data_IF_470691912679
#
_entry.id   IF_470691912679
#
_cell.length_a   1.000
_cell.length_b   1.000
_cell.length_c   1.000
_cell.angle_alpha   90.00
_cell.angle_beta   90.00
_cell.angle_gamma   90.00
#
_symmetry.space_group_name_H-M   'P 1'
#
loop_
_entity.id
_entity.type
_entity.pdbx_description
1 polymer ?
#
# COMPACT_ATOMS: atom_id res chain seq x y z
N UNK A 1 -0.60 6.23 -5.06
CA UNK A 1 0.09 5.20 -4.41
C UNK A 1 1.18 5.66 -4.88
N UNK A 2 1.92 5.52 -4.17
CA UNK A 2 3.43 5.37 -4.16
C UNK A 2 4.99 3.90 -4.67
N UNK A 3 5.92 3.94 -4.76
CA UNK A 3 6.65 2.83 -4.84
C UNK A 3 6.91 2.83 -3.59
N UNK A 4 7.09 1.38 -3.39
CA UNK A 4 7.40 0.41 -1.85
C UNK A 4 8.74 0.41 -1.54
N UNK A 5 9.69 0.70 -0.77
CA UNK A 5 11.28 0.33 -0.90
C UNK A 5 11.29 -0.56 0.60
N UNK A 6 11.49 -1.59 -0.03
CA UNK A 6 11.50 -2.82 1.36
C UNK A 6 13.20 -2.94 1.29
N UNK A 7 13.22 -3.17 2.91
CA UNK A 7 14.60 -3.92 3.62
C UNK A 7 14.94 -5.06 2.86
N UNK A 8 16.30 -5.00 2.64
CA UNK A 8 17.38 -6.37 1.80
C UNK A 8 17.52 -7.38 3.26
N UNK A 9 17.00 -6.95 4.41
CA UNK A 9 17.05 -7.87 5.37
C UNK A 9 16.03 -9.12 5.70
N UNK A 10 15.69 -10.06 5.45
CA UNK A 10 14.66 -10.88 5.56
C UNK A 10 13.92 -11.16 7.38
N UNK A 11 12.83 -11.33 7.63
CA UNK A 11 13.05 -11.51 9.20
C UNK A 11 13.78 -13.25 9.62
N UNK A 12 14.32 -13.15 10.12
CA UNK A 12 14.90 -14.89 10.87
C UNK A 12 13.81 -16.02 10.77
N UNK A 13 12.69 -15.55 11.35
CA UNK A 13 11.19 -16.28 11.30
C UNK A 13 11.22 -17.25 9.87
N UNK A 14 10.58 -16.21 9.08
CA UNK A 14 10.40 -16.32 7.73
C UNK A 14 11.73 -16.83 6.71
N UNK A 15 12.99 -16.39 6.64
CA UNK A 15 14.39 -17.26 6.33
C UNK A 15 14.49 -18.28 6.51
N UNK A 16 14.13 -18.89 7.94
CA UNK A 16 14.45 -19.90 8.56
C UNK A 16 13.29 -21.09 8.63
N UNK A 17 11.87 -20.52 8.34
CA UNK A 17 10.80 -21.57 8.67
C UNK A 17 10.41 -21.63 7.60
N UNK A 18 10.15 -20.61 6.85
CA UNK A 18 9.54 -20.37 5.12
C UNK A 18 9.96 -21.50 4.60
N UNK A 19 10.97 -21.48 3.98
CA UNK A 19 12.00 -21.89 2.96
C UNK A 19 11.59 -23.91 3.00
N UNK A 20 11.38 -24.45 4.72
CA UNK A 20 11.05 -25.76 4.94
C UNK A 20 9.61 -26.26 4.81
N UNK A 21 8.75 -24.63 4.90
CA UNK A 21 6.88 -25.34 4.87
C UNK A 21 7.10 -24.72 3.47
N UNK A 22 7.81 -24.28 2.47
CA UNK A 22 7.49 -23.87 1.25
C UNK A 22 7.61 -25.24 0.43
N UNK A 23 9.22 -26.14 1.03
CA UNK A 23 9.27 -27.37 0.31
C UNK A 23 8.30 -28.34 0.92
N UNK A 24 7.39 -28.65 2.01
CA UNK A 24 6.29 -29.22 2.39
C UNK A 24 5.58 -29.26 1.45
N UNK A 25 4.91 -27.76 1.33
CA UNK A 25 4.23 -27.90 0.01
C UNK A 25 3.94 -28.20 -1.39
N UNK A 26 5.26 -28.16 -1.71
CA UNK A 26 6.17 -27.96 -3.02
C UNK A 26 5.81 -30.12 -3.08
N UNK A 27 5.98 -30.80 -1.95
CA UNK A 27 6.15 -32.02 -1.75
C UNK A 27 4.50 -32.59 -1.86
N UNK A 28 3.74 -31.55 -1.41
CA UNK A 28 2.41 -31.96 -1.14
C UNK A 28 1.62 -32.10 -2.71
N UNK A 29 2.14 -31.07 -3.28
CA UNK A 29 1.58 -30.73 -4.83
C UNK A 29 2.14 -31.82 -5.37
N UNK A 30 3.76 -32.08 -5.47
CA UNK A 30 4.28 -33.17 -6.57
C UNK A 30 2.94 -34.34 -6.30
N UNK A 31 3.29 -34.84 -5.00
CA UNK A 31 2.63 -35.90 -4.58
C UNK A 31 0.82 -36.36 -5.22
N UNK A 32 0.12 -35.25 -5.09
CA UNK A 32 -1.31 -35.19 -5.83
C UNK A 32 -1.57 -33.98 -6.72
N UNK A 33 -1.44 -33.79 -7.79
CA UNK A 33 -1.54 -32.08 -8.27
C UNK A 33 -3.21 -31.98 -8.36
N UNK A 34 -3.66 -33.49 -8.83
CA UNK A 34 -5.13 -33.22 -9.29
C UNK A 34 -6.23 -32.76 -7.95
N UNK A 35 -5.82 -33.66 -6.85
CA UNK A 35 -6.41 -33.03 -5.77
C UNK A 35 -5.76 -31.91 -5.01
N UNK A 36 -4.81 -30.62 -5.82
CA UNK A 36 -4.36 -29.64 -5.04
C UNK A 36 -5.19 -28.62 -5.80
N UNK A 37 -5.91 -29.17 -7.23
CA UNK A 37 -6.53 -28.64 -8.28
C UNK A 37 -7.96 -27.87 -7.61
N UNK A 38 -8.91 -29.46 -7.00
CA UNK A 38 -10.13 -29.14 -6.59
C UNK A 38 -10.39 -28.55 -6.11
N UNK A 39 -11.55 -27.25 -6.27
CA UNK A 39 -12.00 -26.48 -5.54
C UNK A 39 -12.34 -27.01 -4.41
N UNK A 40 -12.22 -25.76 -2.84
CA UNK A 40 -12.18 -26.16 -1.77
C UNK A 40 -11.31 -27.32 -1.00
N UNK A 41 -10.20 -27.76 -1.59
CA UNK A 41 -8.92 -28.39 -1.20
C UNK A 41 -8.27 -27.40 -0.25
N UNK A 42 -7.92 -28.38 0.84
CA UNK A 42 -7.13 -27.79 1.73
C UNK A 42 -5.75 -27.97 1.59
N UNK A 43 -5.49 -28.94 1.21
CA UNK A 43 -3.99 -29.33 0.76
C UNK A 43 -2.89 -28.81 0.99
N UNK A 44 -2.68 -27.66 -0.08
CA UNK A 44 -1.80 -26.70 0.46
C UNK A 44 -2.21 -25.45 1.53
N UNK A 45 -2.52 -25.67 2.49
CA UNK A 45 -2.48 -24.58 3.31
C UNK A 45 -1.06 -24.19 4.76
N UNK A 46 -0.81 -23.31 3.86
CA UNK A 46 0.22 -22.36 4.65
C UNK A 46 0.00 -22.21 6.22
N UNK A 47 1.38 -21.85 6.47
CA UNK A 47 1.45 -21.72 8.33
C UNK A 47 1.58 -20.27 8.42
N UNK A 48 -0.08 -19.50 9.11
CA UNK A 48 -0.20 -18.14 9.02
C UNK A 48 0.80 -17.76 10.16
N UNK A 49 1.48 -18.74 11.23
CA UNK A 49 2.42 -18.35 12.61
C UNK A 49 3.65 -17.63 11.88
N UNK A 50 4.31 -17.63 10.55
CA UNK A 50 5.57 -17.66 10.10
C UNK A 50 5.27 -16.12 9.14
N UNK A 51 4.50 -16.17 8.76
CA UNK A 51 4.70 -14.82 7.45
C UNK A 51 3.83 -13.80 8.46
N UNK A 52 2.72 -14.51 9.34
CA UNK A 52 1.89 -13.08 9.83
C UNK A 52 2.73 -13.21 11.64
N UNK A 53 4.08 -13.47 11.77
CA UNK A 53 4.80 -13.61 12.70
C UNK A 53 4.90 -11.83 12.88
N UNK A 54 4.98 -11.34 14.65
CA UNK A 54 5.51 -9.95 14.81
C UNK A 54 6.64 -9.73 14.01
N UNK A 55 7.45 -10.28 13.76
CA UNK A 55 8.76 -9.59 13.44
C UNK A 55 8.89 -9.39 11.88
N UNK A 56 7.69 -10.28 11.11
CA UNK A 56 7.63 -9.96 9.48
C UNK A 56 6.46 -8.83 9.74
N UNK A 57 5.86 -8.70 9.76
CA UNK A 57 4.56 -7.28 10.27
C UNK A 57 5.24 -6.63 10.56
N UNK A 58 6.15 -6.19 11.81
CA UNK A 58 6.91 -4.82 12.09
C UNK A 58 7.72 -4.79 11.01
N UNK A 59 8.60 -5.35 9.83
CA UNK A 59 9.63 -5.05 9.00
C UNK A 59 8.86 -4.46 7.62
N UNK A 60 7.92 -4.93 7.65
CA UNK A 60 6.94 -4.61 6.27
C UNK A 60 6.43 -3.25 7.08
N UNK A 61 6.08 -2.92 8.43
CA UNK A 61 5.76 -1.81 8.36
C UNK A 61 6.85 -0.22 8.59
N UNK A 62 7.99 -0.88 8.83
CA UNK A 62 8.93 -0.17 8.92
C UNK A 62 9.62 0.29 7.02
N UNK A 63 9.12 -0.74 6.27
CA UNK A 63 9.61 -0.50 5.22
C UNK A 63 8.61 0.28 4.34
N UNK A 64 7.01 0.32 4.82
CA UNK A 64 5.99 1.39 4.09
C UNK A 64 5.57 2.47 5.13
N UNK A 65 6.67 2.97 5.95
CA UNK A 65 6.89 3.90 6.79
C UNK A 65 4.99 3.79 7.46
N UNK A 66 4.49 2.85 7.95
CA UNK A 66 3.42 2.49 8.69
C UNK A 66 2.11 2.80 8.17
N UNK A 67 2.18 2.61 6.58
CA UNK A 67 1.19 3.09 5.53
C UNK A 67 0.48 1.54 4.88
N UNK A 68 -0.88 1.67 4.47
CA UNK A 68 -1.02 0.97 3.60
C UNK A 68 -0.42 0.54 2.25
N UNK A 69 0.57 -0.51 1.83
CA UNK A 69 0.83 -0.71 0.37
C UNK A 69 0.03 0.51 -0.84
N UNK A 70 -1.19 0.14 -0.65
CA UNK A 70 -2.29 0.72 -1.48
C UNK A 70 -2.35 1.83 -1.61
N UNK A 71 -3.23 2.17 -0.70
CA UNK A 71 -4.14 3.13 -0.26
C UNK A 71 -3.56 4.44 0.11
N UNK A 72 -2.34 4.16 0.88
CA UNK A 72 -1.55 5.12 0.80
C UNK A 72 -1.60 5.58 2.63
N UNK A 73 -2.92 5.02 3.06
CA UNK A 73 -3.74 5.98 4.47
C UNK A 73 -2.59 4.95 5.59
N UNK A 74 -2.05 5.88 6.66
CA UNK A 74 -1.95 6.14 7.99
C UNK A 74 -3.49 4.90 8.82
N UNK A 75 -3.27 3.96 8.92
CA UNK A 75 -4.42 3.32 10.02
C UNK A 75 -3.85 2.56 10.97
N UNK A 76 -2.83 2.69 11.29
CA UNK A 76 -2.21 1.78 12.38
C UNK A 76 -2.30 2.48 13.89
N UNK A 77 -2.95 3.19 14.17
CA UNK A 77 -3.65 3.99 15.45
C UNK A 77 -4.83 2.96 15.78
N UNK A 78 -5.76 2.47 14.67
CA UNK A 78 -7.14 1.78 14.90
C UNK A 78 -7.23 0.57 14.66
N UNK A 79 -6.33 0.28 13.51
CA UNK A 79 -5.93 -1.57 12.89
C UNK A 79 -4.33 -1.73 12.98
N UNK A 80 -4.25 -3.22 13.52
CA UNK A 80 -3.12 -3.83 13.15
C UNK A 80 -2.48 -4.09 11.82
N UNK A 81 -3.59 -3.95 11.00
CA UNK A 81 -3.51 -4.26 9.32
C UNK A 81 -2.85 -5.85 9.44
N UNK A 82 -2.51 -6.01 7.79
CA UNK A 82 -2.57 -7.17 7.04
C UNK A 82 -1.00 -7.56 6.55
N UNK A 83 -0.57 -8.70 6.74
CA UNK A 83 0.40 -9.10 6.00
C UNK A 83 -0.52 -9.51 5.24
N UNK A 84 -0.41 -9.43 3.42
CA UNK A 84 -0.81 -9.30 2.14
C UNK A 84 0.29 -10.09 1.43
N UNK A 85 -0.32 -10.88 0.56
CA UNK A 85 0.10 -11.71 -0.25
C UNK A 85 -0.10 -10.83 -1.69
N UNK A 86 0.88 -10.44 -2.22
CA UNK A 86 0.14 -10.06 -3.74
C UNK A 86 -0.07 -10.92 -4.47
N UNK A 87 0.59 -12.12 -4.81
CA UNK A 87 -0.02 -13.21 -5.59
C UNK A 87 -0.58 -14.01 -4.67
N UNK A 88 -2.01 -14.07 -4.54
CA UNK A 88 -2.42 -14.80 -3.53
C UNK A 88 -2.54 -15.99 -3.38
N UNK A 89 -1.82 -16.97 -2.05
CA UNK A 89 -1.32 -18.23 -1.78
C UNK A 89 -2.26 -18.92 -1.73
N UNK A 90 -3.82 -19.05 -1.35
CA UNK A 90 -4.59 -19.67 -1.23
C UNK A 90 -5.79 -20.44 -2.54
N UNK A 91 -5.61 -19.92 -3.62
CA UNK A 91 -6.40 -19.87 -4.69
C UNK A 91 -6.59 -17.82 -5.53
N UNK A 92 -7.10 -18.14 -6.99
CA UNK A 92 -7.17 -16.80 -7.44
C UNK A 92 -8.24 -16.62 -7.83
N UNK A 93 -8.93 -15.26 -8.53
CA UNK A 93 -9.81 -15.14 -8.77
C UNK A 93 -9.58 -14.21 -10.29
N UNK A 94 -9.40 -14.44 -11.37
CA UNK A 94 -9.56 -13.60 -12.72
C UNK A 94 -10.57 -12.64 -13.30
N UNK A 95 -11.84 -13.11 -12.66
CA UNK A 95 -12.91 -11.74 -12.62
C UNK A 95 -13.77 -11.73 -10.83
N UNK A 96 -13.31 -10.53 -10.74
CA UNK A 96 -13.49 -10.41 -9.44
C UNK A 96 -14.75 -10.92 -8.96
N UNK A 97 -14.64 -11.62 -7.75
CA UNK A 97 -16.12 -11.73 -6.80
C UNK A 97 -16.55 -12.98 -7.52
N UNK A 98 -15.63 -13.68 -8.59
CA UNK A 98 -16.11 -15.16 -9.71
C UNK A 98 -15.55 -16.08 -8.22
N UNK A 99 -16.01 -17.14 -8.70
CA UNK A 99 -15.59 -18.38 -7.81
C UNK A 99 -14.16 -18.89 -7.54
N UNK A 100 -13.32 -18.82 -6.71
CA UNK A 100 -11.99 -19.24 -6.48
C UNK A 100 -11.03 -20.63 -7.11
N UNK A 101 -10.59 -20.29 -8.01
CA UNK A 101 -9.54 -20.86 -8.81
C UNK A 101 -8.22 -21.82 -8.08
N UNK A 102 -8.13 -23.15 -7.99
CA UNK A 102 -7.09 -23.37 -7.31
C UNK A 102 -6.16 -24.66 -8.44
N UNK A 103 -5.06 -24.49 -7.92
CA UNK A 103 -4.04 -23.73 -6.84
C UNK A 103 -4.10 -22.27 -6.93
N UNK A 104 -3.89 -21.74 -5.68
CA UNK A 104 -2.94 -20.78 -5.26
C UNK A 104 -1.53 -20.62 -5.50
N UNK A 105 -0.85 -19.22 -5.81
CA UNK A 105 0.66 -19.03 -5.61
C UNK A 105 1.12 -19.97 -4.25
N UNK A 106 0.92 -20.72 -3.92
CA UNK A 106 1.52 -21.29 -2.46
C UNK A 106 2.58 -21.42 -2.52
N UNK A 107 3.86 -21.77 -3.36
CA UNK A 107 5.05 -21.50 -3.21
C UNK A 107 5.72 -20.18 -2.84
N UNK A 108 5.40 -18.92 -2.80
CA UNK A 108 5.27 -17.81 -2.69
C UNK A 108 4.40 -17.24 -1.13
N UNK A 109 4.25 -18.45 -0.83
CA UNK A 109 3.22 -17.93 0.50
C UNK A 109 4.52 -17.28 1.89
N UNK A 110 5.78 -17.82 1.50
CA UNK A 110 6.91 -17.05 2.25
C UNK A 110 7.56 -16.59 1.66
N UNK A 111 7.51 -16.09 0.41
CA UNK A 111 8.35 -15.32 -0.32
C UNK A 111 8.70 -13.63 0.07
N UNK A 112 9.79 -13.18 0.64
CA UNK A 112 9.58 -11.72 0.79
C UNK A 112 9.25 -11.48 -0.05
N UNK A 113 9.38 -11.27 -1.22
CA UNK A 113 8.77 -10.67 -2.17
C UNK A 113 7.60 -10.11 -2.59
N UNK A 114 6.99 -11.16 -1.92
CA UNK A 114 5.21 -11.46 -2.08
C UNK A 114 4.35 -11.03 -1.19
N UNK A 115 5.33 -10.33 -0.21
CA UNK A 115 4.93 -10.06 1.22
C UNK A 115 4.76 -8.50 1.50
N UNK A 116 3.42 -7.82 1.66
CA UNK A 116 3.08 -6.17 1.47
C UNK A 116 2.83 -6.34 2.96
N UNK A 117 2.39 -4.73 3.62
CA UNK A 117 1.65 -4.65 4.63
C UNK A 117 0.19 -3.81 4.00
N UNK A 118 -1.04 -4.14 4.53
CA UNK A 118 -2.01 -3.53 4.01
C UNK A 118 -3.11 -3.13 4.85
N UNK A 119 -4.19 -1.54 5.07
CA UNK A 119 -5.15 -2.10 5.84
C UNK A 119 -6.31 -3.27 5.56
N UNK A 120 -7.26 -3.45 6.35
CA UNK A 120 -7.94 -4.88 6.03
C UNK A 120 -8.58 -4.50 4.55
N UNK A 121 -9.18 -3.48 4.29
CA UNK A 121 -10.08 -2.96 3.34
C UNK A 121 -9.60 -3.20 2.22
N UNK A 122 -7.92 -2.66 1.84
CA UNK A 122 -7.71 -2.98 0.28
C UNK A 122 -7.37 -4.45 0.22
N UNK A 123 -6.94 -5.13 1.44
CA UNK A 123 -6.87 -6.64 1.07
C UNK A 123 -7.82 -7.22 1.39
N UNK A 124 -8.91 -7.08 2.36
CA UNK A 124 -10.00 -8.09 2.65
C UNK A 124 -11.00 -8.05 2.05
N UNK A 125 -11.68 -6.68 2.07
CA UNK A 125 -12.49 -6.33 0.69
C UNK A 125 -12.88 -5.87 -0.62
N UNK A 126 -11.68 -5.43 -0.86
CA UNK A 126 -11.74 -5.48 -2.49
C UNK A 126 -10.36 -6.38 -3.04
N UNK A 127 -8.91 -6.47 -2.77
CA UNK A 127 -8.52 -7.13 -3.65
C UNK A 127 -8.79 -8.47 -3.26
N UNK A 128 -8.58 -9.12 -1.92
CA UNK A 128 -8.77 -10.52 -1.69
C UNK A 128 -7.75 -11.44 -2.77
N UNK A 129 -8.69 -12.68 -3.31
CA UNK A 129 -7.91 -13.57 -3.99
C UNK A 129 -7.72 -12.92 -5.32
N UNK A 130 -8.37 -11.54 -6.00
CA UNK A 130 -8.90 -11.17 -7.12
C UNK A 130 -7.06 -10.77 -7.80
N UNK A 131 -6.86 -11.24 -8.48
CA UNK A 131 -5.26 -11.55 -9.25
C UNK A 131 -5.41 -11.67 -10.67
N UNK A 132 -6.25 -10.41 -11.41
CA UNK A 132 -6.28 -10.76 -12.88
C UNK A 132 -4.70 -11.08 -13.67
N UNK A 133 -4.44 -11.41 -14.68
CA UNK A 133 -3.59 -11.30 -15.72
C UNK A 133 -4.10 -10.76 -16.94
N UNK A 134 -3.48 -10.78 -17.88
CA UNK A 134 -4.07 -9.89 -18.77
C UNK A 134 -3.73 -11.22 -20.07
N UNK A 135 -3.27 -11.93 -20.05
CA UNK A 135 -3.39 -13.75 -20.56
C UNK A 135 -3.37 -14.38 -19.46
N UNK A 136 -4.91 -15.00 -19.13
CA UNK A 136 -5.28 -16.16 -17.94
C UNK A 136 -4.18 -17.35 -18.45
N UNK A 137 -4.00 -17.83 -19.65
CA UNK A 137 -3.41 -19.23 -20.24
C UNK A 137 -1.59 -18.67 -19.42
N UNK A 138 -1.51 -17.93 -19.35
CA UNK A 138 0.07 -17.80 -18.79
C UNK A 138 0.08 -18.08 -17.63
N UNK A 139 -0.74 -18.03 -16.48
CA UNK A 139 -0.70 -18.30 -15.72
C UNK A 139 0.04 -19.39 -14.80
N UNK A 140 1.24 -19.21 -14.08
CA UNK A 140 1.60 -20.17 -13.41
C UNK A 140 0.81 -21.02 -12.02
N UNK A 141 0.86 -22.38 -12.32
CA UNK A 141 -0.22 -22.91 -11.34
C UNK A 141 0.71 -23.78 -10.93
N UNK A 142 2.11 -23.94 -10.82
CA UNK A 142 3.07 -24.86 -10.20
C UNK A 142 3.75 -23.82 -9.54
N UNK A 143 5.37 -24.27 -8.84
CA UNK A 143 6.45 -24.00 -8.41
C UNK A 143 7.19 -24.34 -9.45
N UNK A 144 7.20 -25.32 -10.62
CA UNK A 144 7.98 -25.46 -11.42
C UNK A 144 7.32 -24.73 -12.82
N UNK A 145 6.66 -23.68 -12.96
CA UNK A 145 6.06 -23.02 -13.89
C UNK A 145 7.06 -21.88 -14.25
N UNK A 146 7.33 -21.15 -14.88
CA UNK A 146 8.04 -19.99 -15.27
C UNK A 146 7.25 -18.98 -15.23
N UNK A 147 7.32 -17.86 -13.70
CA UNK A 147 6.53 -17.40 -13.28
C UNK A 147 6.78 -15.46 -13.82
N UNK A 148 7.70 -15.60 -15.01
CA UNK A 148 7.80 -14.66 -16.00
C UNK A 148 7.12 -14.27 -17.25
N UNK A 149 6.76 -15.54 -17.45
CA UNK A 149 5.35 -15.36 -18.48
C UNK A 149 4.56 -14.81 -18.27
N UNK A 150 4.04 -14.18 -16.81
CA UNK A 150 2.82 -13.54 -16.68
C UNK A 150 2.90 -12.38 -16.80
N UNK A 151 1.94 -11.41 -16.92
CA UNK A 151 1.62 -10.03 -17.12
C UNK A 151 0.53 -9.66 -16.22
N UNK A 152 0.68 -9.41 -15.22
CA UNK A 152 -0.46 -9.00 -13.89
C UNK A 152 -1.16 -7.87 -14.46
N UNK A 153 -2.17 -7.58 -14.02
CA UNK A 153 -2.74 -6.25 -14.71
C UNK A 153 -2.77 -5.22 -13.32
N UNK A 154 -2.49 -6.10 -12.11
CA UNK A 154 -2.61 -4.92 -10.77
C UNK A 154 -0.74 -4.31 -10.68
N UNK A 155 -0.51 -3.86 -10.35
CA UNK A 155 0.42 -2.55 -9.62
C UNK A 155 0.54 -3.51 -8.58
N UNK A 156 2.14 -3.92 -8.90
CA UNK A 156 3.27 -4.62 -7.67
C UNK A 156 3.63 -3.33 -6.88
N UNK A 157 3.27 -3.04 -5.35
CA UNK A 157 3.81 -1.86 -4.87
C UNK A 157 5.56 -1.66 -4.66
N UNK A 158 6.34 -2.65 -5.21
CA UNK A 158 7.50 -2.90 -4.96
C UNK A 158 7.97 -2.49 -6.30
N UNK A 159 7.53 -2.92 -7.29
CA UNK A 159 8.49 -3.29 -8.91
C UNK A 159 7.81 -2.34 -9.38
N UNK A 160 6.52 -1.78 -9.70
CA UNK A 160 6.39 -0.83 -10.57
C UNK A 160 6.33 0.28 -10.09
N UNK A 161 6.57 1.59 -10.59
CA UNK A 161 6.22 2.99 -10.84
C UNK A 161 5.06 3.50 -10.66
N UNK A 162 4.23 3.53 -9.51
CA UNK A 162 2.82 4.02 -10.04
C UNK A 162 2.82 5.25 -10.64
N UNK A 163 3.58 6.05 -10.73
CA UNK A 163 2.81 7.32 -11.18
C UNK A 163 3.10 7.25 -12.53
N UNK A 164 3.64 5.97 -13.29
CA UNK A 164 3.69 5.55 -14.72
C UNK A 164 2.31 5.16 -15.03
N UNK A 165 1.45 5.19 -14.06
CA UNK A 165 -0.05 3.96 -13.94
C UNK A 165 -1.29 5.10 -13.35
N UNK A 166 -0.44 5.94 -12.49
CA UNK A 166 -1.82 6.48 -11.75
C UNK A 166 -1.59 8.23 -11.60
N UNK A 167 -2.72 8.46 -11.15
CA UNK A 167 -2.63 10.32 -11.26
C UNK A 167 -3.19 10.33 -10.15
N UNK A 168 -3.47 11.92 -10.02
CA UNK A 168 -4.71 12.59 -9.08
C UNK A 168 -4.91 13.96 -9.85
N UNK A 169 -6.91 13.91 -9.78
CA UNK A 169 -7.27 15.31 -9.81
C UNK A 169 -7.85 15.65 -8.64
N UNK A 170 -7.10 16.70 -7.98
CA UNK A 170 -7.74 16.53 -6.64
C UNK A 170 -7.38 15.47 -5.79
N UNK A 171 -8.34 14.76 -5.00
CA UNK A 171 -8.24 13.85 -4.18
C UNK A 171 -8.81 12.85 -5.01
N UNK A 172 -9.16 12.98 -6.34
CA UNK A 172 -9.33 11.41 -6.80
C UNK A 172 -8.03 11.52 -7.71
N UNK A 173 -7.94 9.80 -7.54
CA UNK A 173 -7.05 8.97 -7.84
C UNK A 173 -7.54 8.81 -9.55
N UNK A 174 -6.88 8.67 -10.48
CA UNK A 174 -7.17 8.06 -12.28
C UNK A 174 -5.87 7.71 -12.94
N UNK A 175 -6.48 6.59 -13.75
CA UNK A 175 -5.75 5.53 -14.56
C UNK A 175 -4.90 6.83 -15.65
N UNK A 176 -3.99 6.33 -16.04
CA UNK A 176 -3.25 6.40 -17.17
C UNK A 176 -3.10 4.94 -18.08
N UNK A 177 -3.64 4.18 -18.18
CA UNK A 177 -3.64 3.01 -18.61
C UNK A 177 -4.15 1.66 -18.28
N UNK A 178 -4.36 0.60 -18.81
CA UNK A 178 -5.18 -0.41 -18.17
C UNK A 178 -4.96 -0.93 -17.04
N UNK A 179 -3.49 -1.19 -16.30
CA UNK A 179 -3.17 -1.50 -15.33
C UNK A 179 -3.51 -0.77 -14.40
N UNK A 180 -3.24 0.83 -14.18
CA UNK A 180 -4.53 1.66 -13.23
C UNK A 180 -5.09 1.55 -13.16
N UNK A 181 -6.53 1.25 -14.54
CA UNK A 181 -7.29 1.00 -13.74
C UNK A 181 -7.82 -0.09 -13.01
N UNK A 182 -7.29 -1.28 -13.65
CA UNK A 182 -7.38 -2.59 -13.33
C UNK A 182 -6.88 -2.42 -11.44
N UNK A 183 -5.88 -1.59 -11.49
CA UNK A 183 -5.73 -1.37 -9.58
C UNK A 183 -6.48 -0.56 -8.82
N UNK A 184 -6.97 0.27 -9.25
CA UNK A 184 -7.83 1.63 -8.72
C UNK A 184 -8.89 0.81 -8.56
N UNK A 185 -9.86 -0.31 -9.53
CA UNK A 185 -10.93 -1.32 -9.34
C UNK A 185 -10.33 -2.34 -8.36
N UNK A 186 -9.15 -2.96 -7.98
CA UNK A 186 -8.61 -4.34 -7.13
C UNK A 186 -8.93 -3.50 -6.08
N UNK A 187 -8.36 -2.94 -5.68
CA UNK A 187 -7.94 -1.84 -4.16
C UNK A 187 -9.08 -0.97 -3.70
N UNK A 188 -9.74 -0.38 -4.71
CA UNK A 188 -10.89 -0.02 -4.45
C UNK A 188 -10.33 1.22 -3.92
N UNK A 189 -9.34 2.14 -4.81
CA UNK A 189 -8.57 3.14 -4.57
C UNK A 189 -9.49 4.54 -4.39
N UNK A 190 -10.63 4.12 -5.21
CA UNK A 190 -12.02 5.20 -5.20
C UNK A 190 -12.57 5.43 -4.42
N UNK A 191 -12.69 4.49 -3.64
CA UNK A 191 -14.02 4.69 -2.47
C UNK A 191 -14.37 5.50 -1.95
N UNK A 192 -15.22 6.12 -1.30
CA UNK A 192 -15.88 7.01 -1.34
C UNK A 192 -15.22 7.80 0.01
N UNK A 193 -15.05 6.83 1.12
CA UNK A 193 -14.91 7.18 2.18
C UNK A 193 -12.95 7.36 2.40
N UNK A 194 -12.37 7.10 1.34
CA UNK A 194 -10.67 7.45 0.79
C UNK A 194 -10.53 8.75 -0.11
N UNK A 195 -11.31 8.67 -1.21
CA UNK A 195 -11.76 10.27 -1.85
C UNK A 195 -11.94 11.38 -0.69
N UNK A 196 -13.09 10.92 0.20
CA UNK A 196 -13.21 12.10 1.39
C UNK A 196 -11.92 12.05 2.06
N UNK A 197 -11.10 11.56 2.91
CA UNK A 197 -9.78 11.29 3.64
C UNK A 197 -8.80 12.26 2.58
N UNK A 198 -8.94 12.05 1.48
CA UNK A 198 -7.79 12.42 0.58
C UNK A 198 -8.06 14.06 0.47
N UNK A 199 -9.60 14.08 -0.11
CA UNK A 199 -10.04 15.57 0.41
C UNK A 199 -9.65 16.53 1.32
N UNK A 200 -9.93 16.09 2.66
CA UNK A 200 -10.09 16.74 3.84
C UNK A 200 -7.58 16.95 4.07
N UNK A 201 -7.17 15.93 3.83
CA UNK A 201 -5.66 16.12 3.57
C UNK A 201 -5.25 17.15 2.94
N UNK A 202 -6.07 17.32 1.60
CA UNK A 202 -5.38 18.46 0.98
C UNK A 202 -5.99 19.67 1.23
N UNK A 203 -7.01 19.22 1.74
CA UNK A 203 -7.58 20.58 2.56
C UNK A 203 -6.81 21.46 3.31
N UNK A 204 -6.41 20.12 4.89
CA UNK A 204 -5.36 20.28 5.49
C UNK A 204 -4.13 20.90 4.98
N UNK A 205 -3.72 20.37 4.11
CA UNK A 205 -2.14 20.93 3.36
C UNK A 205 -2.23 22.77 3.17
N UNK A 206 -3.38 22.97 2.68
CA UNK A 206 -3.76 24.37 1.99
C UNK A 206 -3.73 25.31 3.36
N UNK A 207 -4.33 24.48 4.25
CA UNK A 207 -4.16 25.50 6.00
C UNK A 207 -2.67 25.49 5.97
N UNK A 208 -2.12 24.48 6.46
CA UNK A 208 -0.43 24.52 6.72
C UNK A 208 0.62 25.48 5.46
N UNK A 209 -0.39 25.43 3.77
CA UNK A 209 0.69 26.46 3.50
C UNK A 209 0.30 28.01 3.56
N UNK A 210 -1.08 28.42 3.80
CA UNK A 210 -1.56 29.54 4.35
C UNK A 210 -1.09 29.90 5.85
N UNK A 211 -0.66 29.22 6.45
CA UNK A 211 -0.06 29.45 8.05
C UNK A 211 1.56 29.84 7.89
N UNK A 212 2.37 28.69 7.38
CA UNK A 212 3.75 28.65 7.20
C UNK A 212 3.87 30.20 6.26
N UNK A 213 2.44 30.85 6.13
CA UNK A 213 3.18 32.01 4.88
C UNK A 213 3.43 33.50 6.01
N UNK A 214 2.24 32.92 6.83
CA UNK A 214 2.99 34.17 8.30
C UNK A 214 4.35 34.17 8.42
N UNK A 215 4.85 35.41 9.09
CA UNK A 215 6.02 35.66 9.29
C UNK A 215 6.43 35.89 11.21
N UNK A 216 5.69 36.76 11.17
CA UNK A 216 4.73 37.32 12.31
C UNK A 216 6.19 37.86 13.02
N UNK A 217 6.70 39.30 12.58
CA UNK A 217 8.19 39.87 12.53
C UNK A 217 7.08 41.34 12.98
N UNK A 218 7.96 42.11 13.98
CA UNK A 218 7.38 43.71 14.21
C UNK A 218 7.70 44.32 13.23
N UNK A 219 6.65 45.49 12.92
CA UNK A 219 5.33 45.59 13.41
C UNK A 219 4.81 44.17 12.89
N UNK A 220 3.53 44.05 13.49
CA UNK A 220 2.62 42.54 12.97
C UNK A 220 1.87 43.35 12.01
N UNK A 221 1.41 42.50 10.79
CA UNK A 221 0.80 42.76 10.19
C UNK A 221 -0.31 42.52 10.59
N UNK A 222 -2.16 42.56 10.32
CA UNK A 222 -3.22 43.36 10.42
C UNK A 222 -3.76 41.76 10.48
N UNK A 223 -3.89 41.16 9.76
CA UNK A 223 -4.32 39.22 9.79
C UNK A 223 -3.38 38.81 10.21
N UNK A 224 -2.06 39.13 11.36
CA UNK A 224 -1.03 38.34 12.10
C UNK A 224 -1.79 38.49 13.50
N UNK A 225 -2.00 40.17 13.93
CA UNK A 225 -2.57 40.19 14.81
C UNK A 225 -3.66 39.69 15.46
N UNK A 226 -4.97 39.69 14.13
CA UNK A 226 -5.89 38.66 14.46
C UNK A 226 -5.66 37.51 14.54
N UNK A 227 -4.93 36.79 13.99
CA UNK A 227 -4.90 35.09 14.02
C UNK A 227 -4.00 34.89 15.16
N UNK A 228 -2.92 35.91 15.65
CA UNK A 228 -2.67 35.46 17.23
C UNK A 228 -3.64 35.82 18.38
N UNK A 229 -4.73 36.96 18.20
CA UNK A 229 -5.90 37.10 18.95
C UNK A 229 -6.88 35.61 19.35
N UNK A 230 -7.55 35.43 18.04
CA UNK A 230 -8.12 34.27 18.20
C UNK A 230 -7.83 33.52 18.13
N UNK A 231 -6.58 32.84 18.30
CA UNK A 231 -5.66 31.54 18.74
C UNK A 231 -5.52 31.82 19.95
N UNK A 232 -5.07 32.81 20.53
CA UNK A 232 -5.17 33.11 21.85
C UNK A 232 -3.24 33.19 22.04
N UNK A 233 -2.40 33.37 21.00
CA UNK A 233 -1.06 32.99 21.00
C UNK A 233 -0.60 34.13 20.82
N UNK A 234 0.94 33.88 21.80
CA UNK A 234 1.88 34.94 21.79
C UNK A 234 2.71 34.46 19.99
N UNK A 235 3.53 35.87 20.17
CA UNK A 235 4.52 36.00 18.81
C UNK A 235 5.61 35.08 18.51
N UNK A 236 5.82 34.26 20.04
CA UNK A 236 6.87 33.52 19.59
C UNK A 236 5.81 32.38 19.21
N UNK A 237 4.86 31.67 19.85
CA UNK A 237 3.90 30.76 19.51
C UNK A 237 3.59 30.42 18.17
N UNK A 238 3.02 31.93 17.78
CA UNK A 238 2.58 32.05 16.50
C UNK A 238 3.89 31.73 14.95
N UNK A 239 5.14 32.58 15.69
CA UNK A 239 6.13 31.99 14.53
C UNK A 239 6.38 30.08 14.80
N UNK A 240 6.63 29.70 15.92
CA UNK A 240 6.68 28.19 16.16
C UNK A 240 5.82 27.60 15.12
N UNK A 241 4.27 28.20 15.08
CA UNK A 241 3.10 27.08 14.21
C UNK A 241 3.55 27.60 12.93
N UNK A 242 4.07 28.78 12.20
CA UNK A 242 4.42 28.94 10.93
C UNK A 242 5.62 28.01 10.28
N UNK A 243 6.69 27.88 11.40
CA UNK A 243 7.46 27.01 11.18
C UNK A 243 7.03 25.11 11.06
N UNK A 244 6.11 25.32 11.89
CA UNK A 244 5.70 23.81 11.98
C UNK A 244 4.59 23.15 10.73
N UNK A 245 4.27 24.88 10.29
CA UNK A 245 3.26 24.75 9.20
C UNK A 245 4.41 24.53 7.69
N UNK A 246 5.80 25.13 7.73
CA UNK A 246 6.33 25.28 6.66
C UNK A 246 7.19 23.91 6.33
N UNK A 247 7.57 23.26 7.57
CA UNK A 247 7.77 21.67 7.64
C UNK A 247 6.95 20.46 7.38
N UNK A 248 5.70 20.82 7.73
CA UNK A 248 4.75 19.84 7.38
C UNK A 248 4.45 20.30 5.58
N UNK A 249 4.35 21.32 5.24
CA UNK A 249 4.65 21.62 3.63
C UNK A 249 5.40 20.58 3.08
N UNK A 250 6.68 20.98 3.92
CA UNK A 250 8.08 20.54 2.73
C UNK A 250 7.65 18.74 3.12
N UNK A 251 7.58 18.52 3.90
CA UNK A 251 7.90 16.61 4.13
C UNK A 251 6.20 16.18 3.53
N UNK A 252 5.06 16.58 3.09
CA UNK A 252 3.99 16.50 2.80
C UNK A 252 3.64 15.62 1.81
N UNK A 253 5.12 15.66 0.74
CA UNK A 253 5.65 14.56 -0.44
C UNK A 253 6.47 13.42 -0.31
N UNK A 254 6.86 13.33 0.86
CA UNK A 254 8.09 11.90 1.16
C UNK A 254 7.14 11.11 0.74
N UNK A 255 7.72 9.74 0.59
CA UNK A 255 7.56 8.82 0.90
C UNK A 255 6.55 8.05 1.95
N UNK A 256 7.00 8.64 3.03
CA UNK A 256 6.71 8.59 4.85
C UNK A 256 5.26 9.37 4.90
N UNK A 257 5.07 10.05 4.22
CA UNK A 257 3.83 10.98 4.08
C UNK A 257 2.50 10.79 3.86
N UNK A 258 1.40 10.11 4.56
CA UNK A 258 -0.13 9.84 3.75
C UNK A 258 -0.57 10.67 2.32
N UNK A 259 -0.87 9.40 1.61
CA UNK A 259 -1.00 10.27 0.44
C UNK A 259 -0.12 10.69 -0.09
N UNK A 260 0.78 10.72 -0.18
CA UNK A 260 2.27 10.98 -0.87
C UNK A 260 2.06 11.25 -2.46
N UNK A 261 1.58 9.84 -2.72
CA UNK A 261 1.50 9.81 -4.78
C UNK A 261 -0.02 10.83 -4.86
N UNK A 262 -0.57 11.45 -3.98
CA UNK A 262 -1.91 12.60 -4.38
C UNK A 262 -1.07 13.87 -4.58
N UNK A 263 -0.45 13.96 -3.27
CA UNK A 263 0.44 15.08 -3.05
C UNK A 263 1.29 15.64 -4.15
N UNK A 264 2.25 14.43 -4.95
CA UNK A 264 3.09 14.60 -5.86
C UNK A 264 2.27 15.29 -7.11
N UNK A 265 1.23 14.55 -7.18
CA UNK A 265 0.46 14.80 -8.46
C UNK A 265 -0.02 16.49 -8.73
N UNK A 266 -0.80 16.70 -7.59
CA UNK A 266 -0.86 18.16 -7.18
C UNK A 266 0.18 18.87 -6.82
N UNK A 267 1.02 19.02 -6.16
CA UNK A 267 2.43 20.35 -5.84
C UNK A 267 4.06 19.30 -6.60
N UNK A 268 3.61 19.38 -7.86
CA UNK A 268 4.95 18.60 -8.06
C UNK A 268 6.23 19.16 -7.88
N UNK A 269 6.60 20.19 -7.64
CA UNK A 269 7.59 21.07 -6.82
C UNK A 269 8.16 20.36 -5.49
N UNK A 270 7.72 19.91 -4.77
CA UNK A 270 7.60 19.51 -3.41
C UNK A 270 8.61 18.37 -3.69
N UNK A 271 9.32 18.60 -2.73
CA UNK A 271 10.73 17.58 -2.58
C UNK A 271 10.38 15.72 -1.85
N UNK A 272 10.81 15.00 -2.42
CA UNK A 272 9.91 13.01 -2.82
C UNK A 272 11.63 12.78 -1.52
N UNK A 273 12.34 12.65 -1.40
CA UNK A 273 12.76 12.61 -0.21
C UNK A 273 13.47 13.20 0.25
#
# INVERSE_FOLDING_TARGET
MIQVTKSAAVPAVLSRRGPRHQRQLEQLYAADPAACQVPDNTVLKSHDGIYNDASVKQQLRLDQHKKCCYCESIFTDTSYGDVEHFRPKAGYQQISKAPLQKPGYYWLAYDWTNLLFSCQLCNQEYKGNYFPLRDPTTRAQSHTDNLAREQPLLLHPVLDNPEAHLTFVKDAIKPLNERGEASIEAFGLDRPDLVKSRLDHLRGLLYVRIVGAFKFTLPLEEREQEFLTELRLSVTEGRAEADNARQLWREAALDSAEYAGMVRANFPHLPRA
#
